data_IF_701368586187
#
_entry.id   IF_701368586187
#
_cell.length_a   1.000
_cell.length_b   1.000
_cell.length_c   1.000
_cell.angle_alpha   90.00
_cell.angle_beta   90.00
_cell.angle_gamma   90.00
#
_symmetry.space_group_name_H-M   'P 1'
#
loop_
_entity.id
_entity.type
_entity.pdbx_description
1 polymer ?
#
# COMPACT_ATOMS: atom_id res chain seq x y z
N UNK A 1 -3.93 19.76 -4.00
CA UNK A 1 -3.17 18.94 -4.67
C UNK A 1 -3.74 17.95 -5.61
N UNK A 2 -4.46 17.72 -6.69
CA UNK A 2 -5.47 16.65 -7.48
C UNK A 2 -3.94 15.79 -8.13
N UNK A 3 -3.61 14.69 -7.78
CA UNK A 3 -2.90 14.08 -8.63
C UNK A 3 -4.08 13.09 -9.19
N UNK A 4 -4.20 13.21 -10.62
CA UNK A 4 -4.82 12.22 -11.25
C UNK A 4 -4.67 11.10 -11.45
N UNK A 5 -5.45 9.88 -11.38
CA UNK A 5 -5.84 8.56 -10.98
C UNK A 5 -5.46 8.08 -9.49
N UNK A 6 -4.84 8.87 -8.90
CA UNK A 6 -4.23 8.33 -7.49
C UNK A 6 -5.38 7.65 -6.64
N UNK A 7 -5.17 6.42 -6.71
CA UNK A 7 -6.40 5.14 -6.40
C UNK A 7 -6.14 5.60 -4.30
N UNK A 8 -6.81 5.61 -3.44
CA UNK A 8 -6.84 5.91 -2.20
C UNK A 8 -5.67 4.32 -2.00
N UNK A 9 -5.86 3.10 -2.22
CA UNK A 9 -4.45 1.91 -2.28
C UNK A 9 -3.30 2.42 -2.90
N UNK A 10 -3.29 3.64 -3.58
CA UNK A 10 -1.88 3.61 -4.23
C UNK A 10 -0.94 4.38 -2.83
N UNK A 11 -2.21 5.18 -2.09
CA UNK A 11 -0.82 6.04 -0.67
C UNK A 11 -0.99 4.94 -0.07
N UNK A 12 -2.09 4.18 -0.06
CA UNK A 12 -1.43 3.17 1.37
C UNK A 12 -0.01 2.10 1.33
N UNK A 13 0.12 1.67 -0.27
CA UNK A 13 0.84 0.70 -0.68
C UNK A 13 2.33 2.18 -0.60
N UNK A 14 2.38 3.17 -1.00
CA UNK A 14 3.22 4.07 -0.85
C UNK A 14 4.03 4.53 0.54
N UNK A 15 2.76 4.57 1.77
CA UNK A 15 3.19 4.40 3.09
C UNK A 15 3.67 3.33 3.67
N UNK A 16 3.57 1.94 3.36
CA UNK A 16 3.99 0.81 3.91
C UNK A 16 5.36 0.97 3.36
N UNK A 17 5.73 1.01 2.45
CA UNK A 17 7.39 1.43 1.36
C UNK A 17 7.86 2.69 2.25
N UNK A 18 7.62 3.54 2.39
CA UNK A 18 8.33 4.56 3.34
C UNK A 18 8.55 4.06 4.49
N UNK A 19 7.59 3.65 5.02
CA UNK A 19 7.65 3.63 6.38
C UNK A 19 8.74 2.53 6.46
N UNK A 20 8.79 1.12 5.76
CA UNK A 20 9.67 -0.15 5.56
C UNK A 20 11.08 0.66 5.73
N UNK A 21 11.44 1.54 4.28
CA UNK A 21 12.57 1.74 3.75
C UNK A 21 13.04 2.60 4.92
N UNK A 22 12.57 3.15 5.90
CA UNK A 22 12.65 4.60 7.32
C UNK A 22 13.15 3.18 8.32
N UNK A 23 12.76 2.09 8.14
CA UNK A 23 13.04 0.95 9.08
C UNK A 23 11.88 0.86 10.27
N UNK A 24 10.94 1.40 10.03
CA UNK A 24 9.89 1.42 10.81
C UNK A 24 9.24 0.19 11.24
N UNK A 25 8.48 -0.15 12.46
CA UNK A 25 8.56 -1.25 12.79
C UNK A 25 6.99 -1.70 12.14
N UNK A 26 7.08 -3.10 11.99
CA UNK A 26 5.51 -3.58 11.30
C UNK A 26 4.37 -3.46 11.72
N UNK A 27 4.51 -3.34 13.10
CA UNK A 27 3.22 -2.96 14.25
C UNK A 27 2.64 -1.77 13.83
N UNK A 28 3.80 -0.80 14.14
CA UNK A 28 3.64 1.01 14.03
C UNK A 28 2.64 0.96 12.13
N UNK A 29 3.61 0.32 11.24
CA UNK A 29 2.37 0.22 10.24
C UNK A 29 1.13 -0.20 9.82
N UNK A 30 0.80 -1.22 10.45
CA UNK A 30 -0.04 -2.26 10.79
C UNK A 30 -1.58 -1.19 11.48
N UNK A 31 -1.13 -0.59 12.81
CA UNK A 31 -1.92 0.33 13.51
C UNK A 31 -2.12 1.49 12.09
N UNK A 32 -1.30 1.54 11.84
CA UNK A 32 -1.43 3.03 10.65
C UNK A 32 -2.19 3.08 9.33
N UNK A 33 -2.26 1.59 8.95
CA UNK A 33 -3.39 1.42 8.00
C UNK A 33 -4.70 0.81 8.33
N UNK A 34 -4.87 0.85 9.87
CA UNK A 34 -5.73 0.13 10.53
C UNK A 34 -5.96 -1.90 10.36
N UNK A 35 -4.96 -2.31 9.90
CA UNK A 35 -5.01 -3.56 9.26
C UNK A 35 -5.11 -4.47 10.74
N UNK A 36 -6.20 -5.63 10.44
CA UNK A 36 -6.31 -6.60 11.18
C UNK A 36 -5.65 -7.47 11.58
N UNK A 37 -3.94 -7.72 11.03
CA UNK A 37 -3.26 -8.34 11.49
C UNK A 37 -1.93 -7.44 11.03
N UNK A 38 -0.32 -8.03 11.86
CA UNK A 38 0.40 -7.87 11.06
C UNK A 38 1.10 -8.81 9.83
N UNK A 39 0.75 -9.80 9.78
CA UNK A 39 0.86 -10.95 9.08
C UNK A 39 0.22 -10.54 7.47
N UNK A 40 -1.03 -9.28 7.62
CA UNK A 40 -1.27 -8.65 6.24
C UNK A 40 -0.42 -7.26 6.00
N UNK A 41 0.14 -7.04 6.64
CA UNK A 41 0.83 -5.85 6.83
C UNK A 41 2.16 -6.18 6.07
N UNK A 42 2.89 -7.18 6.48
CA UNK A 42 4.25 -7.85 6.05
C UNK A 42 4.05 -8.36 4.46
N UNK A 43 2.94 -8.67 3.98
CA UNK A 43 2.54 -8.51 2.46
C UNK A 43 2.77 -7.94 1.21
N UNK A 44 2.90 -6.33 1.96
CA UNK A 44 3.20 -5.15 1.31
C UNK A 44 4.37 -5.16 0.73
N UNK A 45 5.80 -4.73 2.15
CA UNK A 45 7.01 -4.89 2.16
C UNK A 45 7.67 -5.89 0.95
N UNK A 46 7.29 -7.24 1.17
CA UNK A 46 7.78 -8.36 0.62
C UNK A 46 7.26 -8.99 -0.40
N UNK A 47 6.17 -8.24 -1.15
CA UNK A 47 5.53 -8.48 -2.18
C UNK A 47 6.13 -7.75 -3.49
N UNK A 48 7.15 -8.58 -4.46
CA UNK A 48 7.91 -7.66 -5.54
C UNK A 48 6.56 -7.06 -6.38
N UNK A 49 5.82 -6.69 -6.23
CA UNK A 49 4.52 -6.14 -7.46
C UNK A 49 4.99 -4.71 -7.12
N UNK A 50 5.02 -4.55 -8.66
CA UNK A 50 5.07 -2.63 -9.17
C UNK A 50 4.56 -2.14 -9.06
N UNK A 51 4.33 -0.83 -8.19
CA UNK A 51 3.58 -0.06 -7.28
C UNK A 51 3.05 0.96 -8.12
N UNK A 52 3.91 0.62 -9.71
CA UNK A 52 3.38 2.00 -10.67
C UNK A 52 2.42 1.17 -11.59
N UNK A 53 2.04 -0.07 -11.04
CA UNK A 53 0.65 -0.82 -12.20
C UNK A 53 0.76 -2.08 -11.34
N UNK A 54 -0.01 -2.19 -10.69
CA UNK A 54 -0.79 -3.14 -10.08
C UNK A 54 -1.81 -3.84 -10.45
N UNK A 55 -1.19 -5.58 -9.92
CA UNK A 55 -1.74 -6.70 -11.01
C UNK A 55 -3.55 -6.37 -11.35
N UNK A 56 -4.20 -5.40 -10.43
CA UNK A 56 -5.69 -5.58 -10.31
C UNK A 56 -5.95 -3.83 -10.92
N UNK A 57 -5.01 -3.24 -11.47
CA UNK A 57 -5.31 -2.02 -12.03
C UNK A 57 -5.86 -2.20 -13.52
N UNK A 58 -5.48 -3.73 -14.13
CA UNK A 58 -6.14 -3.99 -15.20
C UNK A 58 -7.67 -4.46 -15.11
N UNK A 59 -7.94 -4.71 -13.98
CA UNK A 59 -9.54 -5.10 -13.95
C UNK A 59 -10.87 -4.26 -14.23
N UNK A 60 -10.14 -2.87 -14.08
CA UNK A 60 -11.17 -2.31 -14.46
C UNK A 60 -12.40 -1.27 -13.88
N UNK A 61 -11.99 -1.84 -12.31
CA UNK A 61 -12.65 -1.42 -10.92
C UNK A 61 -11.71 -0.28 -10.88
N UNK A 62 -12.26 0.47 -11.10
CA UNK A 62 -12.14 2.51 -11.06
C UNK A 62 -13.54 2.21 -9.92
N UNK A 63 -13.18 3.07 -8.87
CA UNK A 63 -14.11 3.56 -7.85
C UNK A 63 -14.69 5.12 -8.59
N UNK A 64 -16.25 4.91 -8.83
CA UNK A 64 -16.68 6.26 -9.50
C UNK A 64 -16.57 7.58 -8.37
#
# INVERSE_FOLDING_TARGET
MNIPRLAPHDACRSCVRLCHDARGELEQMQFLLGHVSVQTTERYPGCKQRFRVAVNDRLGIESE
#
